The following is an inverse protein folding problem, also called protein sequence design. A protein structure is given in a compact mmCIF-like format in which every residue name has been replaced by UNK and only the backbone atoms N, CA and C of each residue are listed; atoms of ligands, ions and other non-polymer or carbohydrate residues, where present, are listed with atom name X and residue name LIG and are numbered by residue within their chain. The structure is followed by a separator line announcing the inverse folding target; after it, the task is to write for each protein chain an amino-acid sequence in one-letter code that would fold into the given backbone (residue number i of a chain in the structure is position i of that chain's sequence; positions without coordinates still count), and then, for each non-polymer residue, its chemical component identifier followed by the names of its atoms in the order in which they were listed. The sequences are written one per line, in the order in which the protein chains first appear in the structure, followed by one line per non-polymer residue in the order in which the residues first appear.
data_IF_408811069691
#
_entry.id   IF_408811069691
#
_cell.length_a   1.000
_cell.length_b   1.000
_cell.length_c   1.000
_cell.angle_alpha   90.00
_cell.angle_beta   90.00
_cell.angle_gamma   90.00
#
_symmetry.space_group_name_H-M   'P 1'
#
loop_
_entity.id
_entity.type
_entity.pdbx_description
1 polymer ?
#
# COMPACT_ATOMS: atom_id res chain seq x y z
N UNK A 1 -29.91 -31.99 42.46
CA UNK A 1 -30.73 -30.65 42.00
C UNK A 1 -29.55 -29.85 42.28
N UNK A 2 -28.83 -29.33 40.92
CA UNK A 2 -27.79 -29.18 40.89
C UNK A 2 -27.77 -27.51 40.11
N UNK A 3 -27.03 -26.63 40.76
CA UNK A 3 -27.38 -25.30 40.65
C UNK A 3 -25.78 -24.45 39.96
N UNK A 4 -26.25 -24.67 38.77
CA UNK A 4 -25.13 -24.05 37.82
C UNK A 4 -24.76 -22.45 37.34
N UNK A 5 -23.60 -22.17 38.51
CA UNK A 5 -23.55 -20.42 38.44
C UNK A 5 -22.80 -20.32 37.34
N UNK A 6 -23.68 -19.28 36.24
CA UNK A 6 -23.29 -18.51 35.02
C UNK A 6 -22.27 -17.49 35.84
N UNK A 7 -20.82 -17.69 34.47
CA UNK A 7 -19.89 -17.11 35.00
C UNK A 7 -20.25 -15.93 33.67
N UNK A 8 -20.22 -14.89 34.21
CA UNK A 8 -20.34 -13.29 33.21
C UNK A 8 -19.40 -13.08 32.43
N UNK A 9 -17.98 -13.88 31.80
CA UNK A 9 -17.50 -13.33 31.21
C UNK A 9 -17.21 -11.67 31.11
N UNK A 10 -16.91 -10.83 31.71
CA UNK A 10 -16.73 -9.38 31.37
C UNK A 10 -16.03 -9.32 30.12
N UNK A 11 -16.02 -8.73 28.90
CA UNK A 11 -14.79 -8.73 28.03
C UNK A 11 -15.25 -6.94 27.94
N UNK A 12 -13.38 -6.91 29.12
CA UNK A 12 -12.91 -5.48 29.07
C UNK A 12 -12.68 -4.40 27.92
N UNK A 13 -13.16 -4.05 27.24
CA UNK A 13 -13.24 -3.65 26.16
C UNK A 13 -11.95 -2.88 25.76
N UNK A 14 -10.82 -3.29 24.67
CA UNK A 14 -9.89 -2.90 24.63
C UNK A 14 -9.64 -1.64 23.92
N UNK A 15 -8.77 -0.73 25.15
CA UNK A 15 -8.65 0.21 24.74
C UNK A 15 -7.38 0.59 23.79
N UNK A 16 -8.18 1.38 22.51
CA UNK A 16 -7.35 1.73 21.26
C UNK A 16 -6.43 2.66 21.84
N UNK A 17 -5.12 2.78 21.64
CA UNK A 17 -4.32 3.67 22.02
C UNK A 17 -3.90 4.00 20.64
N UNK A 18 -4.04 5.47 20.45
CA UNK A 18 -3.96 6.15 19.17
C UNK A 18 -2.13 6.94 19.68
N UNK A 19 -1.13 6.27 18.56
CA UNK A 19 -0.11 6.98 18.65
C UNK A 19 0.10 8.70 18.05
N UNK A 20 1.11 9.19 18.08
CA UNK A 20 1.31 10.49 17.38
C UNK A 20 1.60 9.99 15.89
N UNK A 21 0.69 10.74 14.73
CA UNK A 21 0.53 10.82 13.80
C UNK A 21 2.28 10.85 12.91
N UNK A 22 2.52 10.24 12.26
CA UNK A 22 4.18 9.85 11.80
C UNK A 22 3.75 10.31 9.74
N UNK A 23 4.81 11.35 10.22
CA UNK A 23 4.65 12.20 8.19
C UNK A 23 5.38 11.39 7.39
N UNK A 24 4.85 10.16 6.33
CA UNK A 24 5.13 9.29 5.93
C UNK A 24 6.38 9.68 4.43
N UNK A 25 5.71 11.18 4.07
CA UNK A 25 5.67 11.62 2.65
C UNK A 25 5.40 12.79 2.68
N UNK A 26 6.04 13.72 1.45
CA UNK A 26 4.86 14.99 1.22
C UNK A 26 5.37 14.82 -0.61
N UNK A 27 4.05 15.45 -1.34
CA UNK A 27 4.41 16.00 -3.01
C UNK A 27 4.56 17.52 -2.44
N UNK A 28 5.09 17.51 -3.60
CA UNK A 28 5.23 19.02 -4.35
C UNK A 28 4.10 19.75 -4.79
N UNK A 29 3.49 20.47 -4.29
CA UNK A 29 2.07 21.63 -5.19
C UNK A 29 2.44 21.43 -6.80
N UNK A 30 1.52 21.53 -7.87
CA UNK A 30 0.17 20.68 -7.16
C UNK A 30 0.40 19.58 -7.27
N UNK A 31 0.55 18.55 -6.73
CA UNK A 31 0.87 17.04 -6.54
C UNK A 31 0.08 16.31 -5.26
N UNK A 32 -0.70 15.71 -4.89
CA UNK A 32 -1.60 14.93 -3.93
C UNK A 32 -0.98 13.79 -3.86
N UNK A 33 -1.43 12.98 -3.00
CA UNK A 33 -1.84 11.22 -2.31
C UNK A 33 -3.26 11.36 -2.07
N UNK A 34 -3.31 10.17 -2.93
CA UNK A 34 -5.11 9.86 -3.08
C UNK A 34 -4.61 8.55 -2.62
N UNK A 35 -5.76 7.66 -2.21
CA UNK A 35 -6.14 6.09 -2.11
C UNK A 35 -4.73 5.30 -1.31
N UNK A 36 -4.56 5.53 0.15
CA UNK A 36 -3.57 4.94 0.69
C UNK A 36 -4.19 3.48 0.98
N UNK A 37 -3.13 2.58 1.36
CA UNK A 37 -3.06 0.96 1.15
C UNK A 37 -2.26 0.67 1.88
N UNK A 38 -2.47 -0.04 3.01
CA UNK A 38 -1.18 -0.59 3.97
C UNK A 38 -1.08 -1.98 4.03
N UNK A 39 0.13 -2.68 4.20
CA UNK A 39 0.23 -3.85 4.50
C UNK A 39 1.25 -4.19 5.44
N UNK A 40 1.49 -5.22 6.43
CA UNK A 40 2.41 -5.09 7.21
C UNK A 40 2.96 -6.76 7.03
N UNK A 41 4.40 -7.04 7.01
CA UNK A 41 4.95 -8.41 6.93
C UNK A 41 4.28 -9.29 8.07
N UNK A 42 4.04 -10.54 7.49
CA UNK A 42 3.51 -11.35 8.72
C UNK A 42 4.38 -12.30 9.60
N UNK A 43 5.72 -11.88 9.25
CA UNK A 43 7.02 -12.55 9.84
C UNK A 43 7.92 -11.38 10.29
N UNK A 44 7.75 -10.08 10.04
CA UNK A 44 7.93 -9.01 10.75
C UNK A 44 7.14 -7.93 10.91
N UNK A 45 6.38 -8.06 12.04
CA UNK A 45 5.89 -6.66 12.55
C UNK A 45 6.97 -5.22 12.54
N UNK A 46 7.74 -5.32 11.91
CA UNK A 46 8.75 -3.84 11.90
C UNK A 46 8.21 -3.60 10.47
N UNK A 47 8.22 -4.48 9.27
CA UNK A 47 8.45 -4.44 8.12
C UNK A 47 7.12 -3.94 7.60
N UNK A 48 6.84 -2.78 7.33
CA UNK A 48 5.66 -2.18 6.42
C UNK A 48 5.92 -2.24 4.79
N UNK A 49 4.93 -2.72 4.19
CA UNK A 49 4.24 -1.77 2.47
C UNK A 49 3.41 -1.19 2.17
N UNK A 50 3.40 -0.34 2.07
CA UNK A 50 2.15 1.03 1.42
C UNK A 50 2.20 1.61 0.22
N UNK A 51 1.10 1.51 -0.35
CA UNK A 51 1.25 2.53 -1.31
C UNK A 51 0.13 3.20 -1.84
N UNK A 52 -0.02 3.81 -2.92
CA UNK A 52 -0.95 5.05 -3.03
C UNK A 52 -0.60 5.09 -4.16
N UNK A 53 -1.42 6.16 -5.34
CA UNK A 53 -1.42 7.07 -6.37
C UNK A 53 -1.70 8.63 -6.30
N UNK A 54 -0.65 9.14 -6.97
CA UNK A 54 -0.62 10.44 -7.38
C UNK A 54 -1.28 11.14 -8.53
N UNK A 55 -1.86 12.09 -8.12
CA UNK A 55 -2.66 13.62 -9.22
C UNK A 55 -1.78 14.76 -9.32
N UNK A 56 -1.35 15.55 -10.33
CA UNK A 56 -1.22 16.61 -10.39
C UNK A 56 -2.50 17.34 -10.49
N UNK A 57 -2.88 18.15 -9.29
CA UNK A 57 -4.00 18.81 -9.86
C UNK A 57 -3.98 20.36 -10.67
N UNK A 58 -3.24 20.23 -11.59
CA UNK A 58 -3.03 21.44 -12.74
C UNK A 58 -2.84 20.81 -13.88
N UNK A 59 -3.04 19.29 -14.18
CA UNK A 59 -2.61 18.60 -15.52
C UNK A 59 -3.65 17.93 -15.66
N UNK A 60 -4.13 17.44 -17.16
CA UNK A 60 -5.12 16.33 -17.71
C UNK A 60 -5.10 15.02 -16.50
N UNK A 61 -5.94 14.69 -15.82
CA UNK A 61 -6.14 13.61 -14.38
C UNK A 61 -5.17 12.40 -15.15
N UNK A 62 -5.73 11.76 -16.67
CA UNK A 62 -5.42 10.52 -17.00
C UNK A 62 -3.69 10.42 -17.37
N UNK A 63 -3.38 11.67 -17.77
CA UNK A 63 -1.34 12.08 -17.87
C UNK A 63 -0.78 11.98 -16.62
N UNK A 64 -1.81 12.41 -15.41
CA UNK A 64 -0.95 13.16 -14.23
C UNK A 64 -0.98 12.13 -12.67
N UNK A 65 -1.50 10.95 -13.20
CA UNK A 65 -1.71 9.50 -12.09
C UNK A 65 -0.11 8.81 -12.41
N UNK A 66 0.23 9.12 -11.13
CA UNK A 66 1.29 7.59 -10.69
C UNK A 66 1.48 6.86 -9.36
N UNK A 67 1.43 5.79 -9.76
CA UNK A 67 1.29 5.09 -8.31
C UNK A 67 2.67 4.76 -7.87
N UNK A 68 2.79 5.04 -6.47
CA UNK A 68 4.00 4.92 -5.23
C UNK A 68 3.92 4.04 -4.69
N UNK A 69 5.16 3.20 -4.32
CA UNK A 69 4.84 2.71 -2.88
C UNK A 69 6.10 2.99 -2.04
N UNK A 70 5.78 2.68 -0.58
CA UNK A 70 6.77 3.61 0.47
C UNK A 70 6.96 2.00 1.33
N UNK A 71 7.98 1.99 1.49
CA UNK A 71 8.67 0.78 2.46
C UNK A 71 9.10 1.42 4.00
N UNK A 72 8.88 0.90 5.01
CA UNK A 72 9.42 0.84 5.74
C UNK A 72 10.21 -0.41 7.07
N UNK A 73 11.52 -0.53 7.18
CA UNK A 73 11.97 -1.74 8.40
C UNK A 73 12.00 -1.62 9.32
N UNK A 74 11.64 -0.53 10.14
CA UNK A 74 11.23 -0.27 11.60
C UNK A 74 10.01 0.68 12.40
N UNK A 75 9.14 -0.38 11.77
CA UNK A 75 7.67 -0.14 12.17
C UNK A 75 7.18 1.08 12.05
N UNK A 76 7.55 2.14 10.63
CA UNK A 76 6.55 3.20 10.20
C UNK A 76 7.72 4.29 10.89
N UNK A 77 8.97 4.17 11.69
CA UNK A 77 9.65 5.58 11.74
C UNK A 77 10.18 6.20 10.77
N UNK A 78 10.67 5.34 9.72
CA UNK A 78 11.29 5.93 8.30
C UNK A 78 10.71 5.19 7.26
N UNK A 79 10.61 5.82 6.02
CA UNK A 79 9.86 5.28 4.96
C UNK A 79 11.06 5.59 3.50
N UNK A 80 11.34 4.75 2.83
CA UNK A 80 11.81 4.58 1.16
C UNK A 80 10.65 4.84 0.12
N UNK A 81 10.96 5.74 -0.58
CA UNK A 81 9.83 5.56 -2.14
C UNK A 81 10.65 5.05 -2.81
N UNK A 82 9.01 4.51 -3.51
CA UNK A 82 9.34 4.19 -5.38
C UNK A 82 8.64 4.76 -6.16
N UNK A 83 9.06 4.84 -7.10
CA UNK A 83 7.72 5.52 -8.49
C UNK A 83 7.58 4.08 -9.08
N UNK A 84 6.41 3.90 -9.40
CA UNK A 84 6.40 3.10 -10.54
C UNK A 84 6.42 3.72 -11.83
N UNK A 85 7.36 3.24 -13.27
CA UNK A 85 7.07 3.63 -14.07
C UNK A 85 5.51 3.57 -15.24
N UNK A 86 4.60 3.47 -14.39
CA UNK A 86 3.40 3.32 -15.07
C UNK A 86 2.40 4.79 -15.41
N UNK A 87 1.75 4.69 -16.32
CA UNK A 87 0.82 5.99 -16.83
C UNK A 87 -0.38 5.56 -16.42
N UNK A 88 -1.35 6.84 -15.91
CA UNK A 88 -2.68 6.54 -15.78
C UNK A 88 -2.46 5.63 -14.15
N UNK A 89 -1.53 5.84 -13.50
CA UNK A 89 -1.45 5.10 -12.61
C UNK A 89 -2.76 5.27 -11.71
N UNK A 90 -3.84 4.31 -11.07
CA UNK A 90 -5.05 4.36 -9.68
C UNK A 90 -5.08 2.81 -8.69
N UNK A 91 -5.97 2.90 -8.01
CA UNK A 91 -6.62 1.73 -7.16
C UNK A 91 -4.97 1.05 -6.92
N UNK A 92 -3.60 1.76 -6.35
CA UNK A 92 -2.80 1.40 -5.93
C UNK A 92 -2.81 0.61 -4.45
N UNK A 93 -2.74 -1.01 -4.65
CA UNK A 93 -2.95 -2.05 -3.50
C UNK A 93 -1.65 -2.68 -3.45
N UNK A 94 -1.45 -3.31 -2.03
CA UNK A 94 -0.19 -3.97 -1.98
C UNK A 94 -0.66 -5.14 -0.64
N UNK A 95 0.38 -5.99 -0.76
CA UNK A 95 0.37 -7.44 0.13
C UNK A 95 1.88 -7.84 0.39
N UNK A 96 1.94 -8.33 1.69
CA UNK A 96 3.23 -9.37 1.76
C UNK A 96 2.94 -10.77 2.13
N UNK A 97 3.29 -11.60 0.91
CA UNK A 97 3.35 -13.00 1.45
C UNK A 97 3.59 -13.92 2.37
N UNK A 98 3.13 -14.54 2.89
CA UNK A 98 3.85 -15.24 4.07
C UNK A 98 5.12 -16.03 3.47
N UNK A 99 5.91 -15.92 2.55
CA UNK A 99 7.13 -16.71 2.28
C UNK A 99 7.92 -15.37 1.92
N UNK A 100 7.32 -13.94 2.02
CA UNK A 100 8.29 -12.49 1.86
C UNK A 100 7.77 -12.41 0.77
N UNK A 101 7.73 -12.41 -0.01
CA UNK A 101 7.01 -11.48 -1.38
C UNK A 101 6.06 -10.78 -1.74
N UNK A 102 6.69 -9.24 -1.65
CA UNK A 102 5.68 -8.17 -1.83
C UNK A 102 4.70 -8.47 -3.11
N UNK A 103 3.70 -7.72 -3.08
CA UNK A 103 3.07 -7.94 -4.13
C UNK A 103 2.21 -6.65 -4.27
N UNK A 104 2.28 -6.05 -5.94
CA UNK A 104 1.56 -4.27 -5.59
C UNK A 104 0.57 -5.01 -7.11
N UNK A 105 -0.54 -4.20 -6.63
CA UNK A 105 -1.25 -4.26 -7.76
C UNK A 105 -2.06 -2.44 -8.14
N UNK A 106 -2.28 -2.38 -9.28
CA UNK A 106 -3.16 -1.31 -9.73
C UNK A 106 -3.92 -1.36 -10.32
N UNK A 107 -4.88 -0.33 -11.43
CA UNK A 107 -4.84 -0.19 -12.46
C UNK A 107 -3.73 0.99 -13.66
N UNK A 108 -3.54 0.93 -14.75
CA UNK A 108 -2.38 1.72 -15.12
C UNK A 108 -2.85 1.46 -16.90
N UNK A 109 -2.48 2.56 -17.60
CA UNK A 109 -2.07 2.43 -19.20
C UNK A 109 -0.64 1.28 -19.33
N UNK A 110 -1.09 0.37 -20.24
CA UNK A 110 0.22 -0.30 -20.49
C UNK A 110 0.75 0.18 -22.12
N UNK A 111 1.39 0.99 -22.26
CA UNK A 111 1.87 1.39 -23.71
C UNK A 111 2.36 0.65 -24.64
N UNK A 112 3.07 -0.79 -24.60
CA UNK A 112 3.10 -1.89 -25.46
C UNK A 112 2.21 -2.95 -25.41
N UNK A 113 0.89 -3.01 -24.24
CA UNK A 113 -0.14 -3.73 -24.46
C UNK A 113 -1.27 -3.39 -25.61
N UNK A 114 -1.53 -4.63 -26.22
CA UNK A 114 -2.84 -4.42 -26.92
C UNK A 114 -4.34 -4.90 -27.07
N UNK A 115 -5.71 -4.74 -26.77
CA UNK A 115 -5.80 -3.02 -27.35
C UNK A 115 -5.36 -1.62 -26.29
N UNK A 116 -5.09 -0.66 -26.91
CA UNK A 116 -4.90 0.15 -26.45
C UNK A 116 -6.17 0.53 -24.86
N UNK A 117 -5.95 0.59 -24.05
CA UNK A 117 -6.92 0.72 -22.85
C UNK A 117 -5.94 1.31 -21.42
N UNK A 118 -6.68 2.00 -20.76
CA UNK A 118 -6.39 2.84 -19.69
C UNK A 118 -6.40 2.07 -18.51
N UNK A 119 -7.12 0.84 -17.99
CA UNK A 119 -7.37 0.23 -17.27
C UNK A 119 -7.35 -1.12 -16.69
N UNK A 120 -5.79 -1.40 -17.20
CA UNK A 120 -5.37 -2.73 -16.82
C UNK A 120 -4.70 -3.33 -15.89
N UNK A 121 -5.29 -4.41 -15.28
CA UNK A 121 -5.05 -4.73 -13.82
C UNK A 121 -3.80 -4.98 -14.08
N UNK A 122 -2.42 -4.44 -13.36
CA UNK A 122 -0.84 -4.98 -13.34
C UNK A 122 -0.87 -5.22 -12.27
N UNK A 123 -0.06 -6.59 -12.16
CA UNK A 123 0.45 -6.83 -11.20
C UNK A 123 2.24 -6.79 -11.35
N UNK A 124 2.56 -6.98 -9.82
CA UNK A 124 4.19 -6.90 -9.75
C UNK A 124 4.66 -7.80 -8.64
N UNK A 125 5.70 -8.43 -8.68
CA UNK A 125 6.10 -8.76 -7.03
C UNK A 125 7.43 -8.67 -7.03
N UNK A 126 8.26 -8.17 -6.06
CA UNK A 126 9.39 -8.39 -5.38
C UNK A 126 9.94 -9.66 -4.76
N UNK A 127 10.74 -10.39 -4.93
CA UNK A 127 11.23 -11.57 -4.44
C UNK A 127 11.77 -10.97 -3.10
N UNK A 128 12.41 -9.53 -2.75
CA UNK A 128 13.01 -9.49 -1.63
C UNK A 128 12.25 -8.64 -0.48
N UNK A 129 10.89 -8.65 -0.75
CA UNK A 129 10.03 -7.58 -0.20
C UNK A 129 10.72 -6.35 0.11
N UNK A 130 11.47 -5.92 -0.67
CA UNK A 130 11.53 -4.27 -1.11
C UNK A 130 11.22 -3.55 -1.78
N UNK A 131 11.27 -2.31 -2.13
CA UNK A 131 10.49 -1.79 -3.44
C UNK A 131 11.83 -1.48 -4.69
N UNK A 132 12.51 -2.12 -4.61
CA UNK A 132 14.12 -1.93 -5.47
C UNK A 132 13.90 -2.90 -6.45
N UNK A 133 12.96 -4.21 -6.34
CA UNK A 133 12.86 -5.11 -6.98
C UNK A 133 11.90 -5.58 -7.94
N UNK A 134 10.99 -4.82 -8.17
CA UNK A 134 9.42 -5.35 -8.39
C UNK A 134 9.30 -5.83 -10.34
N UNK A 135 9.33 -6.82 -10.50
CA UNK A 135 9.19 -7.48 -11.97
C UNK A 135 7.17 -7.55 -12.44
N UNK A 136 7.39 -7.61 -13.89
CA UNK A 136 6.10 -7.65 -14.04
C UNK A 136 5.89 -9.16 -14.66
N UNK A 137 4.73 -9.78 -14.00
CA UNK A 137 5.01 -10.84 -14.42
C UNK A 137 3.86 -11.56 -15.53
#
# INVERSE_FOLDING_TARGET
MVLAGASVSTLLAQVLRVEEAVVVAKETDPRRFSEPHLAIDPRNANHFLAAVWTASTSQDENQARHCVSFVSDNGGMSWSRHDFALADCYDAQVAILSDGQAVFVALAALPDLRPDRQDWLVVFHSNDGVCLGWTVS
#
